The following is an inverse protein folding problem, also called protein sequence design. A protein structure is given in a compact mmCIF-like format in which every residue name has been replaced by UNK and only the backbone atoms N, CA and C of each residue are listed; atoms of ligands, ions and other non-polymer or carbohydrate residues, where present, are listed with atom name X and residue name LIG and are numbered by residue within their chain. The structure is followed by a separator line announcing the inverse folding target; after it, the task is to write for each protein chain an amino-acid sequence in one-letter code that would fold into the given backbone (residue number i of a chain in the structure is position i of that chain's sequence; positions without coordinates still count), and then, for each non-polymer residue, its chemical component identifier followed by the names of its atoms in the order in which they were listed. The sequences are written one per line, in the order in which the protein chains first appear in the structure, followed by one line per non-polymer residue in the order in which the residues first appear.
data_IF_927554864228
#
_entry.id   IF_927554864228
#
_cell.length_a   1.000
_cell.length_b   1.000
_cell.length_c   1.000
_cell.angle_alpha   90.00
_cell.angle_beta   90.00
_cell.angle_gamma   90.00
#
_symmetry.space_group_name_H-M   'P 1'
#
loop_
_entity.id
_entity.type
_entity.pdbx_description
1 polymer ?
#
# COMPACT_ATOMS: atom_id res chain seq x y z
N UNK A 1 -15.41 -4.36 -15.77
CA UNK A 1 -16.02 -5.24 -15.17
C UNK A 1 -15.22 -5.35 -13.83
N UNK A 2 -16.03 -5.23 -12.39
CA UNK A 2 -15.24 -5.75 -10.99
C UNK A 2 -14.61 -6.86 -10.92
N UNK A 3 -12.83 -6.84 -10.78
CA UNK A 3 -12.54 -7.86 -10.05
C UNK A 3 -12.00 -7.81 -8.72
N UNK A 4 -12.00 -8.47 -7.84
CA UNK A 4 -11.55 -8.84 -6.21
C UNK A 4 -10.59 -10.04 -6.21
N UNK A 5 -9.81 -9.49 -5.98
CA UNK A 5 -8.51 -10.47 -5.38
C UNK A 5 -8.59 -10.49 -3.56
N UNK A 6 -7.83 -12.01 -3.42
CA UNK A 6 -7.28 -11.95 -2.78
C UNK A 6 -5.88 -12.03 -2.45
N UNK A 7 -4.98 -10.73 -1.80
CA UNK A 7 -3.72 -10.85 -2.30
C UNK A 7 -2.94 -11.22 -1.10
N UNK A 8 -1.72 -11.81 -0.89
CA UNK A 8 -0.58 -12.41 0.04
C UNK A 8 0.44 -11.31 0.49
N UNK A 9 0.34 -10.57 -0.47
CA UNK A 9 0.82 -9.14 0.57
C UNK A 9 0.72 -8.10 -0.21
N UNK A 10 0.80 -6.50 0.34
CA UNK A 10 0.95 -5.54 -0.59
C UNK A 10 2.21 -4.88 -0.79
N UNK A 11 3.25 -5.93 -0.13
CA UNK A 11 4.76 -4.94 -0.29
C UNK A 11 5.32 -6.35 -0.26
N UNK A 12 5.15 -7.39 -1.83
CA UNK A 12 6.17 -8.22 -2.18
C UNK A 12 5.12 -9.29 -2.98
N UNK A 13 5.57 -8.87 -4.33
CA UNK A 13 5.86 -10.13 -5.48
C UNK A 13 3.87 -9.65 -6.00
N UNK A 14 3.14 -9.25 -5.43
CA UNK A 14 1.87 -8.92 -6.06
C UNK A 14 1.41 -7.65 -6.43
N UNK A 15 1.26 -6.88 -5.31
CA UNK A 15 1.55 -5.27 -5.49
C UNK A 15 2.84 -4.54 -5.30
N UNK A 16 3.43 -3.79 -6.27
CA UNK A 16 4.76 -3.08 -5.55
C UNK A 16 4.50 -1.61 -5.56
N UNK A 17 4.20 -1.24 -4.12
CA UNK A 17 3.64 0.09 -4.17
C UNK A 17 4.88 0.56 -2.79
N UNK A 18 6.12 0.62 -3.55
CA UNK A 18 7.11 1.71 -2.12
C UNK A 18 6.54 2.70 -2.63
N UNK A 19 6.04 3.38 -3.12
CA UNK A 19 5.53 4.73 -3.34
C UNK A 19 4.45 4.70 -4.02
N UNK A 20 3.15 5.14 -3.27
CA UNK A 20 1.60 4.97 -3.70
C UNK A 20 0.81 6.32 -3.68
N UNK A 21 -0.06 6.48 -4.54
CA UNK A 21 -0.67 7.81 -3.61
C UNK A 21 -2.02 7.11 -3.14
N UNK A 22 -2.80 7.06 -2.34
CA UNK A 22 -3.62 6.45 -2.09
C UNK A 22 -4.49 7.82 -0.99
N UNK A 23 -6.37 7.11 -0.75
CA UNK A 23 -6.98 7.94 -0.07
C UNK A 23 -6.97 8.22 1.62
N UNK A 24 -7.07 8.93 2.26
CA UNK A 24 -7.25 8.69 3.64
C UNK A 24 -7.41 7.32 4.38
N UNK A 25 -7.20 6.63 5.14
CA UNK A 25 -7.69 5.11 4.87
C UNK A 25 -9.14 5.22 6.37
N UNK A 26 -9.63 4.57 5.98
CA UNK A 26 -10.82 4.40 7.19
C UNK A 26 -10.92 3.16 7.52
N UNK A 27 -11.00 3.27 9.54
CA UNK A 27 -11.31 1.88 10.06
C UNK A 27 -12.36 2.24 10.13
N UNK A 28 -13.05 0.61 10.35
CA UNK A 28 -14.19 0.09 10.75
C UNK A 28 -14.36 -1.36 11.07
N UNK A 29 -14.64 -1.31 12.31
CA UNK A 29 -14.51 -2.77 12.91
C UNK A 29 -13.26 -4.00 12.70
N UNK A 30 -12.25 -3.53 13.24
CA UNK A 30 -11.03 -4.08 12.97
C UNK A 30 -10.35 -3.94 11.36
N UNK A 31 -10.85 -3.15 10.26
CA UNK A 31 -10.72 -3.48 8.90
C UNK A 31 -10.45 -2.55 8.58
N UNK A 32 -9.22 -2.25 7.78
CA UNK A 32 -8.68 -0.55 7.30
C UNK A 32 -9.17 -0.42 5.65
N UNK A 33 -9.47 0.03 5.11
CA UNK A 33 -10.25 0.22 3.77
C UNK A 33 -9.45 1.76 3.02
N UNK A 34 -8.70 1.53 1.79
CA UNK A 34 -8.28 2.62 1.39
C UNK A 34 -8.17 2.55 -0.05
N UNK A 35 -8.45 3.92 -1.07
CA UNK A 35 -8.11 3.74 -2.30
C UNK A 35 -6.60 3.69 -2.72
N UNK A 36 -5.74 2.79 -3.61
CA UNK A 36 -5.09 3.39 -3.81
C UNK A 36 -4.73 3.64 -5.66
N UNK A 37 -3.87 4.24 -5.90
CA UNK A 37 -3.37 4.88 -7.22
C UNK A 37 -2.55 4.37 -8.19
N UNK A 38 -2.25 4.30 -8.97
CA UNK A 38 -1.37 3.73 -10.05
C UNK A 38 0.03 2.80 -9.53
N UNK A 39 -0.45 1.66 -8.64
CA UNK A 39 -0.06 0.37 -8.34
C UNK A 39 0.78 -0.44 -9.33
N UNK A 40 1.71 -0.74 -9.26
CA UNK A 40 2.13 -2.07 -9.74
C UNK A 40 1.76 -3.12 -9.72
N UNK A 41 1.06 -4.19 -10.52
CA UNK A 41 0.36 -5.11 -10.17
C UNK A 41 0.96 -5.77 -11.01
N UNK A 42 1.56 -7.50 -10.21
CA UNK A 42 2.16 -8.65 -10.94
C UNK A 42 1.35 -10.01 -10.92
N UNK A 43 1.38 -10.60 -11.79
CA UNK A 43 0.26 -11.75 -11.84
C UNK A 43 1.44 -13.08 -11.39
N UNK A 44 1.13 -13.12 -10.02
CA UNK A 44 1.67 -14.15 -9.36
C UNK A 44 0.62 -15.10 -9.91
N UNK A 45 1.03 -16.79 -9.31
CA UNK A 45 0.34 -18.31 -9.71
C UNK A 45 -1.25 -17.83 -8.84
N UNK A 46 -0.90 -17.16 -7.36
CA UNK A 46 -2.55 -16.69 -6.90
C UNK A 46 -3.40 -16.07 -7.32
N UNK A 47 -2.87 -14.86 -8.16
CA UNK A 47 -3.57 -14.03 -8.83
C UNK A 47 -4.13 -14.91 -9.58
N UNK A 48 -3.20 -15.53 -11.13
CA UNK A 48 -4.00 -16.24 -12.18
C UNK A 48 -4.98 -16.92 -11.54
N UNK A 49 -4.90 -17.60 -11.11
CA UNK A 49 -6.08 -18.36 -10.66
C UNK A 49 -7.29 -18.01 -10.29
N UNK A 50 -7.18 -16.65 -9.76
CA UNK A 50 -8.51 -16.07 -9.45
C UNK A 50 -9.21 -15.60 -10.60
N UNK A 51 -8.24 -15.10 -11.62
CA UNK A 51 -8.56 -14.09 -12.45
C UNK A 51 -9.78 -15.06 -13.37
N UNK A 52 -10.43 -14.06 -13.82
CA UNK A 52 -11.87 -14.74 -15.47
C UNK A 52 -11.20 -15.26 -16.32
N UNK A 53 -11.37 -15.59 -16.97
CA UNK A 53 -10.84 -16.18 -18.56
C UNK A 53 -10.82 -15.43 -19.78
N UNK A 54 -11.60 -14.01 -19.21
CA UNK A 54 -11.50 -13.52 -20.29
C UNK A 54 -10.58 -12.06 -19.87
N UNK A 55 -10.14 -11.56 -18.53
CA UNK A 55 -9.11 -11.26 -18.57
C UNK A 55 -7.55 -11.64 -18.43
N UNK A 56 -7.28 -13.51 -18.12
CA UNK A 56 -6.16 -13.84 -18.85
C UNK A 56 -5.95 -13.89 -20.13
N UNK A 57 -7.24 -13.91 -21.19
CA UNK A 57 -7.13 -13.63 -22.44
C UNK A 57 -6.63 -12.23 -22.42
N UNK A 58 -6.71 -11.14 -22.44
CA UNK A 58 -6.22 -9.83 -21.82
C UNK A 58 -4.66 -9.89 -21.88
N UNK A 59 -4.52 -10.32 -21.08
CA UNK A 59 -2.67 -10.63 -20.38
C UNK A 59 -2.16 -11.57 -21.57
N UNK A 60 -2.46 -12.49 -21.85
CA UNK A 60 -1.86 -13.40 -22.04
C UNK A 60 -1.02 -12.93 -23.71
N UNK A 61 -1.28 -12.13 -24.33
CA UNK A 61 -1.34 -11.23 -25.39
C UNK A 61 0.23 -10.49 -25.28
N UNK A 62 0.21 -9.91 -23.95
CA UNK A 62 1.06 -8.71 -23.58
C UNK A 62 1.91 -8.68 -22.12
N UNK A 63 3.01 -9.26 -22.42
CA UNK A 63 4.53 -9.64 -21.81
C UNK A 63 4.88 -8.39 -20.96
N UNK A 64 4.35 -7.24 -21.45
CA UNK A 64 4.51 -5.81 -20.20
C UNK A 64 3.99 -5.96 -18.67
N UNK A 65 4.63 -5.28 -18.26
CA UNK A 65 4.40 -4.84 -16.79
C UNK A 65 2.84 -3.78 -16.29
N UNK A 66 2.21 -4.05 -15.35
CA UNK A 66 0.91 -3.28 -15.38
C UNK A 66 1.16 -2.98 -14.14
N UNK A 67 -0.07 -1.77 -14.33
CA UNK A 67 -0.05 -0.61 -13.40
C UNK A 67 -1.79 -0.90 -13.43
N UNK A 68 -2.18 -0.83 -12.01
CA UNK A 68 -3.60 -0.56 -11.78
C UNK A 68 -3.75 0.99 -11.51
N UNK A 69 -4.35 1.44 -12.33
CA UNK A 69 -4.46 3.39 -12.13
C UNK A 69 -5.36 3.41 -10.77
N UNK A 70 -6.34 2.94 -10.24
CA UNK A 70 -7.32 2.71 -9.47
C UNK A 70 -7.73 1.46 -8.83
N UNK A 71 -7.97 1.58 -8.06
CA UNK A 71 -7.90 0.17 -6.67
C UNK A 71 -8.78 0.55 -5.24
N UNK A 72 -9.31 -0.19 -4.35
CA UNK A 72 -9.66 -0.50 -3.32
C UNK A 72 -9.06 -1.56 -2.96
N UNK A 73 -8.29 -1.50 -1.66
CA UNK A 73 -7.61 -2.36 -0.69
C UNK A 73 -8.38 -2.38 0.69
N UNK A 74 -8.77 -3.16 1.04
CA UNK A 74 -9.39 -3.64 2.30
C UNK A 74 -8.33 -4.89 3.21
N UNK A 75 -7.84 -4.44 4.44
CA UNK A 75 -7.40 -4.98 5.09
C UNK A 75 -8.22 -5.77 6.21
N UNK A 76 -8.29 -6.80 6.92
CA UNK A 76 -9.13 -7.33 7.38
C UNK A 76 -8.53 -8.13 8.96
N UNK A 77 -9.39 -8.12 9.99
CA UNK A 77 -8.94 -8.54 11.26
C UNK A 77 -7.45 -7.83 12.03
N UNK A 78 -7.71 -6.91 11.09
CA UNK A 78 -6.06 -5.85 11.55
C UNK A 78 -6.27 -5.72 13.61
N UNK A 79 -4.97 -6.25 14.43
CA UNK A 79 -4.28 -6.36 15.68
C UNK A 79 -3.71 -5.23 16.17
N UNK A 80 -3.31 -3.78 15.10
CA UNK A 80 -2.91 -2.59 15.58
C UNK A 80 -2.82 -2.29 13.79
N UNK A 81 -3.11 -0.62 13.96
CA UNK A 81 -2.59 0.28 12.84
C UNK A 81 -2.20 1.56 13.48
N UNK A 82 -1.47 2.26 13.18
CA UNK A 82 -0.61 3.55 13.11
C UNK A 82 -0.65 4.22 11.68
N UNK A 83 -1.45 5.30 11.74
CA UNK A 83 -1.67 6.18 10.34
C UNK A 83 -0.88 7.99 10.97
N UNK A 84 0.10 8.24 10.01
CA UNK A 84 0.53 9.63 10.36
C UNK A 84 0.31 10.04 9.33
N UNK A 85 0.18 11.64 9.06
CA UNK A 85 -0.03 12.58 7.99
C UNK A 85 0.85 13.54 8.16
N UNK A 86 1.64 13.96 8.06
CA UNK A 86 2.96 14.41 8.24
C UNK A 86 2.90 15.61 6.93
N UNK A 87 3.36 16.80 7.64
CA UNK A 87 4.13 18.07 6.45
C UNK A 87 2.94 18.57 5.09
N UNK A 88 1.97 19.25 5.70
CA UNK A 88 1.40 20.15 4.55
C UNK A 88 1.60 21.41 4.63
N UNK A 89 2.17 22.50 4.06
CA UNK A 89 2.09 23.99 4.67
C UNK A 89 0.82 24.90 5.35
N UNK A 90 -0.09 23.49 5.15
CA UNK A 90 -1.34 24.29 5.59
C UNK A 90 -1.89 23.68 7.20
N UNK A 91 -1.04 22.06 7.11
CA UNK A 91 -1.17 21.18 8.69
C UNK A 91 -0.09 21.94 9.75
N UNK A 92 -1.11 22.48 10.63
CA UNK A 92 -0.16 23.21 11.61
C UNK A 92 0.51 22.29 12.48
N UNK A 93 -0.09 21.01 12.27
CA UNK A 93 0.40 19.67 13.45
C UNK A 93 0.22 18.83 12.65
N UNK A 94 0.92 17.27 13.07
CA UNK A 94 0.90 16.42 12.64
C UNK A 94 -0.52 15.13 12.94
N UNK A 95 -0.86 14.71 12.13
CA UNK A 95 -2.16 13.68 12.39
C UNK A 95 -1.28 12.30 12.56
N UNK A 96 -1.90 12.34 13.60
CA UNK A 96 -1.16 10.25 14.07
C UNK A 96 -2.75 10.03 14.55
N UNK A 97 -3.34 8.55 13.98
CA UNK A 97 -4.86 7.95 14.78
C UNK A 97 -3.55 6.30 14.40
N UNK A 98 -3.86 5.95 16.29
CA UNK A 98 -3.49 4.70 16.44
C UNK A 98 -4.16 4.04 17.24
N UNK A 99 -3.88 2.55 17.26
CA UNK A 99 -4.93 1.38 18.01
C UNK A 99 -4.30 0.15 17.75
N UNK A 100 -3.69 -0.14 19.22
CA UNK A 100 -3.55 -1.61 19.58
C UNK A 100 -4.27 -2.33 20.29
N UNK A 101 -5.04 -3.56 19.86
CA UNK A 101 -5.72 -4.28 19.99
C UNK A 101 -5.08 -5.35 20.71
N UNK A 102 -6.59 -6.31 21.89
CA UNK A 102 -5.50 -6.86 22.58
C UNK A 102 -4.65 -8.50 21.93
N UNK A 103 -5.12 -8.53 20.86
CA UNK A 103 -4.67 -9.90 20.12
C UNK A 103 -3.28 -9.14 19.26
N UNK A 104 -3.10 -8.30 19.62
CA UNK A 104 -1.79 -7.46 19.22
C UNK A 104 -0.52 -8.54 19.50
N UNK A 105 0.55 -8.88 18.88
CA UNK A 105 1.90 -9.79 19.10
C UNK A 105 2.83 -8.88 18.26
N UNK A 106 3.96 -8.19 19.64
CA UNK A 106 4.84 -7.45 19.34
C UNK A 106 6.07 -8.65 18.32
N UNK A 107 5.74 -10.18 18.94
CA UNK A 107 6.89 -11.10 17.44
C UNK A 107 6.42 -11.28 16.33
N UNK A 108 4.73 -11.11 16.01
CA UNK A 108 4.70 -10.88 14.54
C UNK A 108 5.21 -9.60 13.76
N UNK A 109 5.26 -9.93 12.22
CA UNK A 109 5.85 -8.99 11.27
C UNK A 109 4.71 -7.93 11.56
N UNK A 110 5.00 -6.31 11.38
CA UNK A 110 4.34 -5.11 11.33
C UNK A 110 4.46 -5.34 9.85
N UNK A 111 3.68 -4.39 9.48
CA UNK A 111 3.65 -4.26 7.33
C UNK A 111 3.60 -2.77 7.46
N UNK A 112 4.10 -2.11 6.63
CA UNK A 112 4.59 -0.65 6.34
C UNK A 112 4.50 -0.53 4.92
N UNK A 113 3.69 1.06 5.29
CA UNK A 113 3.66 1.92 3.89
C UNK A 113 4.29 3.29 3.73
N UNK A 114 4.36 4.19 3.33
CA UNK A 114 4.73 5.25 2.87
C UNK A 114 4.17 5.81 1.64
N UNK A 115 3.03 5.90 1.32
CA UNK A 115 2.39 6.54 0.24
C UNK A 115 2.27 7.95 0.44
N UNK A 116 1.81 8.37 -0.63
CA UNK A 116 0.96 10.03 -0.33
C UNK A 116 -0.31 9.70 0.28
N UNK A 117 -0.87 10.56 0.69
CA UNK A 117 -2.07 10.57 0.79
C UNK A 117 -3.15 11.96 -0.03
N UNK A 118 -3.98 11.38 -0.79
CA UNK A 118 -4.37 12.45 -1.32
C UNK A 118 -5.40 13.73 -1.12
N UNK A 119 -5.80 13.77 -0.09
CA UNK A 119 -6.34 14.76 0.87
C UNK A 119 -5.03 13.85 2.20
N UNK A 120 -5.03 15.04 2.87
CA UNK A 120 -4.84 16.91 1.97
C UNK A 120 -3.57 17.29 1.56
N UNK A 121 -3.12 16.19 0.51
CA UNK A 121 -1.68 16.06 -0.18
C UNK A 121 -0.47 16.01 0.42
N UNK A 122 -0.03 15.11 1.33
CA UNK A 122 0.46 14.91 2.10
C UNK A 122 1.48 13.61 2.17
N UNK A 123 2.59 13.34 2.60
CA UNK A 123 2.90 12.28 2.89
C UNK A 123 2.28 11.70 4.17
N UNK A 124 2.34 10.43 3.84
CA UNK A 124 1.42 9.30 5.43
C UNK A 124 2.45 8.48 5.17
N UNK A 125 2.38 7.72 6.69
CA UNK A 125 3.16 6.74 6.79
C UNK A 125 2.07 5.52 7.24
N UNK A 126 2.17 4.31 6.68
CA UNK A 126 1.17 4.09 7.49
C UNK A 126 1.46 2.26 8.13
N UNK A 127 1.55 1.62 8.84
CA UNK A 127 1.81 0.96 9.96
C UNK A 127 0.50 -0.24 10.56
N UNK A 128 0.86 -1.35 9.76
CA UNK A 128 -0.12 -2.09 10.40
C UNK A 128 -0.18 -3.83 10.87
N UNK A 129 -0.41 -4.31 11.94
CA UNK A 129 -0.11 -6.06 12.02
C UNK A 129 -2.03 -6.02 11.44
N UNK A 130 -1.95 -7.53 10.91
CA UNK A 130 -2.93 -8.63 10.89
C UNK A 130 -3.15 -9.45 11.40
N UNK A 131 -4.39 -10.54 11.05
CA UNK A 131 -4.70 -11.63 10.95
C UNK A 131 -5.68 -12.26 10.24
N UNK A 132 -6.11 -11.02 9.32
CA UNK A 132 -7.21 -11.69 8.58
C UNK A 132 -6.67 -11.94 6.74
N UNK A 133 -7.33 -11.14 6.10
CA UNK A 133 -6.79 -11.15 4.64
C UNK A 133 -7.09 -9.85 4.21
N UNK A 134 -5.74 -9.95 3.07
CA UNK A 134 -5.59 -8.41 2.42
C UNK A 134 -7.05 -8.74 1.10
N UNK A 135 -7.62 -7.87 0.71
CA UNK A 135 -8.68 -7.97 -0.57
C UNK A 135 -7.74 -6.64 -1.68
N UNK A 136 -8.07 -6.65 -2.95
CA UNK A 136 -7.47 -5.78 -3.78
C UNK A 136 -9.14 -5.56 -4.79
N UNK A 137 -9.89 -4.66 -4.99
CA UNK A 137 -10.95 -4.64 -6.10
C UNK A 137 -10.57 -3.34 -7.05
N UNK A 138 -10.84 -3.66 -8.56
CA UNK A 138 -10.73 -2.77 -8.95
C UNK A 138 -11.60 -2.89 -10.84
N UNK A 139 -12.17 -2.14 -11.00
CA UNK A 139 -11.92 -2.10 -12.53
C UNK A 139 -11.50 -3.04 -13.80
N UNK A 140 -11.32 -3.50 -14.65
CA UNK A 140 -10.31 -4.25 -15.50
C UNK A 140 -10.17 -3.03 -16.51
N UNK A 141 -10.48 -1.93 -16.21
CA UNK A 141 -10.22 -0.95 -17.36
C UNK A 141 -9.56 -0.07 -16.62
N UNK A 142 -8.92 -0.06 -15.49
CA UNK A 142 -7.96 0.16 -15.15
C UNK A 142 -6.46 -0.06 -14.68
N UNK A 143 -6.48 -1.08 -15.59
CA UNK A 143 -5.35 -2.19 -15.97
C UNK A 143 -4.70 -1.43 -17.15
N UNK A 144 -3.65 -1.48 -16.82
CA UNK A 144 -3.06 -0.90 -18.37
C UNK A 144 -1.62 -1.48 -17.86
N UNK A 145 -1.09 -1.36 -19.59
CA UNK A 145 0.38 -2.61 -19.88
C UNK A 145 1.21 -0.85 -19.99
N UNK A 146 2.45 -0.92 -19.36
CA UNK A 146 3.64 -0.08 -19.96
C UNK A 146 4.93 -0.86 -20.34
N UNK A 147 5.52 -0.20 -20.54
CA UNK A 147 6.83 -0.16 -21.03
C UNK A 147 7.65 -0.31 -19.91
N UNK A 148 8.83 -1.12 -19.97
CA UNK A 148 10.33 -0.55 -18.86
C UNK A 148 10.68 0.54 -18.83
N UNK A 149 10.91 1.42 -19.93
CA UNK A 149 11.68 2.88 -20.17
C UNK A 149 10.02 3.59 -19.69
N UNK A 150 8.66 3.17 -19.77
CA UNK A 150 7.77 4.79 -19.40
C UNK A 150 7.77 4.38 -17.80
N UNK A 151 8.01 3.10 -17.29
CA UNK A 151 7.88 2.82 -16.02
C UNK A 151 9.12 3.20 -15.07
N UNK A 152 10.34 3.51 -15.89
CA UNK A 152 11.62 4.29 -15.23
C UNK A 152 11.26 5.53 -15.24
N UNK A 153 10.81 6.20 -16.69
CA UNK A 153 10.62 7.62 -16.43
C UNK A 153 9.32 7.95 -15.42
N UNK A 154 8.38 7.17 -15.58
CA UNK A 154 7.53 7.66 -14.63
C UNK A 154 7.84 7.73 -12.59
N UNK A 155 8.71 6.80 -12.59
CA UNK A 155 9.11 6.20 -10.99
C UNK A 155 10.66 7.47 -10.79
N UNK A 156 11.82 8.01 -12.26
CA UNK A 156 12.28 8.84 -11.75
C UNK A 156 11.69 9.91 -11.36
N UNK A 157 10.66 10.49 -11.65
CA UNK A 157 9.93 11.50 -11.36
C UNK A 157 9.01 11.47 -9.73
N UNK A 158 8.32 10.52 -9.49
CA UNK A 158 8.19 10.18 -8.32
C UNK A 158 9.82 9.91 -6.96
N UNK A 159 10.28 9.47 -7.74
CA UNK A 159 11.67 9.44 -6.59
C UNK A 159 12.22 10.48 -6.07
N UNK A 160 12.36 11.67 -7.15
CA UNK A 160 12.64 13.39 -6.66
C UNK A 160 12.38 13.52 -5.56
N UNK A 161 10.81 13.13 -5.38
CA UNK A 161 10.19 13.46 -4.29
C UNK A 161 9.98 12.35 -2.85
N UNK A 162 10.47 11.73 -3.35
CA UNK A 162 10.89 10.74 -2.06
C UNK A 162 11.74 10.45 -0.54
N UNK A 163 12.77 10.40 -1.73
CA UNK A 163 14.43 11.03 -0.94
C UNK A 163 14.72 12.36 -0.40
N UNK A 164 13.42 13.34 -0.93
CA UNK A 164 13.49 14.20 0.36
C UNK A 164 12.28 14.07 1.44
N UNK A 165 11.71 13.40 1.46
CA UNK A 165 10.62 12.35 2.62
C UNK A 165 11.46 11.94 3.89
N UNK A 166 12.37 11.08 3.42
CA UNK A 166 13.28 10.15 4.02
C UNK A 166 13.68 10.70 5.06
N UNK A 167 14.09 11.92 5.12
CA UNK A 167 15.31 12.83 5.78
C UNK A 167 14.41 13.55 6.45
N UNK A 168 13.37 13.84 6.59
CA UNK A 168 12.41 15.28 7.28
C UNK A 168 11.46 14.53 7.92
N UNK A 169 11.50 13.12 8.43
CA UNK A 169 10.44 12.07 9.35
C UNK A 169 11.53 12.08 10.74
N UNK A 170 11.06 13.27 11.90
CA UNK A 170 11.61 12.87 13.18
C UNK A 170 10.47 13.44 13.73
N UNK A 171 9.55 12.38 14.20
CA UNK A 171 8.89 12.41 15.44
C UNK A 171 7.79 10.63 15.59
N UNK A 172 7.71 9.43 16.43
CA UNK A 172 7.98 8.31 15.80
C UNK A 172 6.88 7.93 16.82
N UNK A 173 5.79 7.32 15.68
CA UNK A 173 4.63 6.87 16.85
C UNK A 173 5.26 5.51 17.35
N UNK A 174 4.13 4.68 17.73
CA UNK A 174 4.61 3.67 18.93
C UNK A 174 4.88 2.35 18.14
N UNK A 175 3.68 2.00 16.87
CA UNK A 175 4.04 1.20 16.06
C UNK A 175 5.49 1.18 15.39
N UNK A 176 5.69 2.77 15.02
CA UNK A 176 6.89 2.65 13.82
C UNK A 176 8.15 2.33 14.68
N UNK A 177 8.19 2.91 16.10
CA UNK A 177 9.33 2.56 16.85
C UNK A 177 9.18 0.65 17.13
N UNK A 178 8.31 -0.23 16.99
CA UNK A 178 8.31 -1.32 17.34
C UNK A 178 8.86 -1.85 15.73
N UNK A 179 8.09 -1.20 14.68
CA UNK A 179 8.73 -2.06 13.55
C UNK A 179 9.75 -1.83 13.12
N UNK A 180 10.51 -0.51 13.32
CA UNK A 180 12.36 -0.33 13.95
C UNK A 180 12.70 -1.21 14.91
N UNK A 181 12.44 -1.66 15.94
CA UNK A 181 13.17 -2.51 16.42
C UNK A 181 13.66 -4.14 15.76
N UNK A 182 12.34 -4.45 15.69
CA UNK A 182 12.04 -5.53 14.59
C UNK A 182 12.93 -5.84 13.51
N UNK A 183 12.79 -4.37 12.34
CA UNK A 183 13.86 -4.71 11.58
C UNK A 183 15.41 -4.50 11.73
N UNK A 184 16.08 -4.01 13.21
CA UNK A 184 17.35 -3.99 13.56
C UNK A 184 17.78 -4.95 14.26
N UNK A 185 16.33 -5.83 14.70
CA UNK A 185 17.02 -7.45 15.37
C UNK A 185 17.30 -8.58 14.17
N UNK A 186 17.48 -8.43 12.62
CA UNK A 186 17.41 -9.28 11.63
C UNK A 186 18.79 -8.86 10.71
N UNK A 187 19.37 -8.79 11.93
CA UNK A 187 21.29 -7.71 10.98
C UNK A 187 22.17 -9.03 11.67
#
# INVERSE_FOLDING_TARGET
MKIKLKIQSLDEWELDGMEFECTLPIIRNRTIIFGAYNMNFEITDNIWYQLPEEYKRKIYNNYRKKVIKNMLVTITNITAYSFNIKFHDKLKDEIIMEEIYENFDRNRKIESFLPSCDFPYSSMSIYFQYLGEIYVEFDLDELIAYSEEERILGYSKLMKDVNYRKEREKNIGKLEQIYNEQSNLNL
#
